data_IF_367679286372
#
_entry.id   IF_367679286372
#
_cell.length_a   1.000
_cell.length_b   1.000
_cell.length_c   1.000
_cell.angle_alpha   90.00
_cell.angle_beta   90.00
_cell.angle_gamma   90.00
#
_symmetry.space_group_name_H-M   'P 1'
#
loop_
_entity.id
_entity.type
_entity.pdbx_description
1 polymer ?
#
# COMPACT_ATOMS: atom_id res chain seq x y z
N UNK A 1 -26.43 27.24 -27.19
CA UNK A 1 -25.68 26.86 -25.84
C UNK A 1 -25.89 25.15 -26.19
N UNK A 2 -25.14 24.25 -26.56
CA UNK A 2 -25.22 22.58 -26.45
C UNK A 2 -23.76 22.10 -27.23
N UNK A 3 -23.31 21.25 -26.32
CA UNK A 3 -21.58 20.46 -27.23
C UNK A 3 -22.24 19.53 -26.29
N UNK A 4 -23.42 18.50 -26.53
CA UNK A 4 -23.50 16.97 -25.90
C UNK A 4 -24.08 16.29 -27.35
N UNK A 5 -23.41 15.46 -27.99
CA UNK A 5 -23.58 14.46 -28.89
C UNK A 5 -22.71 14.23 -30.24
N UNK A 6 -21.56 13.25 -29.34
CA UNK A 6 -20.78 12.28 -29.74
C UNK A 6 -20.86 11.34 -29.35
N UNK A 7 -21.39 9.92 -30.18
CA UNK A 7 -20.88 8.78 -29.61
C UNK A 7 -19.26 8.44 -29.38
N UNK A 8 -18.93 7.65 -28.44
CA UNK A 8 -17.91 7.51 -28.64
C UNK A 8 -15.99 8.36 -28.00
N UNK A 9 -16.67 9.73 -27.81
CA UNK A 9 -15.57 10.78 -27.45
C UNK A 9 -15.39 10.86 -25.83
N UNK A 10 -14.13 10.35 -25.83
CA UNK A 10 -13.62 10.15 -24.37
C UNK A 10 -12.36 11.20 -24.14
N UNK A 11 -12.24 11.72 -23.62
CA UNK A 11 -11.31 12.82 -23.05
C UNK A 11 -9.97 12.59 -22.31
N UNK A 12 -9.36 11.19 -23.14
CA UNK A 12 -7.97 10.53 -22.59
C UNK A 12 -7.57 9.29 -22.88
N UNK A 13 -6.81 9.49 -24.41
CA UNK A 13 -5.88 8.17 -24.87
C UNK A 13 -5.82 7.23 -23.70
N UNK A 14 -4.83 7.84 -22.50
CA UNK A 14 -4.31 7.53 -21.67
C UNK A 14 -5.23 6.49 -20.15
N UNK A 15 -6.26 6.74 -20.14
CA UNK A 15 -6.97 6.02 -19.19
C UNK A 15 -7.59 5.06 -20.08
N UNK A 16 -7.49 4.89 -21.51
CA UNK A 16 -7.99 3.26 -22.08
C UNK A 16 -7.24 2.62 -21.71
N UNK A 17 -5.90 2.43 -21.66
CA UNK A 17 -5.30 0.98 -21.59
C UNK A 17 -5.50 0.96 -20.23
N UNK A 18 -5.15 1.76 -18.77
CA UNK A 18 -5.85 1.19 -17.62
C UNK A 18 -6.49 0.96 -17.15
N UNK A 19 -7.96 1.22 -18.49
CA UNK A 19 -9.27 0.95 -17.90
C UNK A 19 -9.41 -0.56 -18.68
N UNK A 20 -8.68 -1.30 -19.71
CA UNK A 20 -8.75 -2.12 -20.21
C UNK A 20 -8.18 -3.38 -19.18
N UNK A 21 -6.85 -3.03 -18.93
CA UNK A 21 -6.20 -3.98 -17.67
C UNK A 21 -6.97 -4.17 -16.77
N UNK A 22 -7.15 -3.18 -15.82
CA UNK A 22 -8.09 -3.09 -14.37
C UNK A 22 -9.42 -3.64 -14.92
N UNK A 23 -10.44 -3.74 -16.03
CA UNK A 23 -11.32 -4.83 -16.27
C UNK A 23 -10.59 -6.62 -16.54
N UNK A 24 -10.00 -6.37 -17.22
CA UNK A 24 -9.18 -7.97 -17.00
C UNK A 24 -8.62 -8.18 -16.04
N UNK A 25 -7.90 -7.40 -14.66
CA UNK A 25 -7.75 -8.06 -13.50
C UNK A 25 -8.50 -8.15 -12.96
N UNK A 26 -9.76 -7.37 -12.85
CA UNK A 26 -10.85 -8.09 -12.22
C UNK A 26 -11.59 -8.81 -12.28
N UNK A 27 -12.05 -9.38 -13.87
CA UNK A 27 -12.02 -10.75 -14.19
C UNK A 27 -11.64 -11.94 -13.93
N UNK A 28 -9.88 -11.76 -13.97
CA UNK A 28 -9.16 -12.88 -13.55
C UNK A 28 -8.81 -12.73 -11.74
N UNK A 29 -9.10 -12.30 -11.03
CA UNK A 29 -9.59 -12.34 -9.35
C UNK A 29 -10.89 -12.79 -9.16
N UNK A 30 -11.75 -12.69 -9.47
CA UNK A 30 -13.05 -12.61 -9.68
C UNK A 30 -13.32 -14.26 -9.68
N UNK A 31 -12.39 -14.78 -11.05
CA UNK A 31 -12.75 -16.03 -11.14
C UNK A 31 -11.36 -17.20 -10.61
N UNK A 32 -10.63 -16.27 -10.06
CA UNK A 32 -9.37 -17.54 -9.28
C UNK A 32 -9.05 -17.38 -8.44
N UNK A 33 -9.32 -15.49 -7.43
CA UNK A 33 -9.71 -15.14 -6.67
C UNK A 33 -7.88 -14.49 -6.70
N UNK A 34 -7.45 -13.51 -5.86
CA UNK A 34 -5.69 -12.78 -5.75
C UNK A 34 -4.83 -13.52 -5.55
N UNK A 35 -5.25 -14.91 -4.76
CA UNK A 35 -3.94 -15.45 -4.71
C UNK A 35 -3.21 -16.38 -5.75
N UNK A 36 -4.20 -16.25 -6.89
CA UNK A 36 -3.39 -16.71 -8.09
C UNK A 36 -2.33 -15.86 -8.87
N UNK A 37 -2.24 -14.71 -7.93
CA UNK A 37 -1.39 -13.73 -8.73
C UNK A 37 0.16 -13.63 -8.58
N UNK A 38 0.51 -14.12 -10.06
CA UNK A 38 2.28 -14.54 -9.37
C UNK A 38 2.62 -13.07 -10.60
N UNK A 39 3.78 -12.47 -10.75
CA UNK A 39 4.61 -11.51 -11.47
C UNK A 39 4.23 -11.94 -12.57
N UNK A 40 4.29 -12.79 -13.59
CA UNK A 40 3.92 -13.50 -14.66
C UNK A 40 3.00 -13.72 -15.33
N UNK A 41 1.71 -13.86 -14.00
CA UNK A 41 0.47 -14.13 -14.49
C UNK A 41 -0.09 -13.49 -15.63
N UNK A 42 -0.19 -14.14 -16.66
CA UNK A 42 -1.24 -13.40 -17.84
C UNK A 42 -3.04 -14.05 -18.23
N UNK A 43 -3.68 -12.89 -18.48
CA UNK A 43 -4.82 -13.02 -18.86
C UNK A 43 -4.76 -13.97 -20.23
N UNK A 44 -6.34 -14.73 -20.27
CA UNK A 44 -6.41 -15.07 -21.36
C UNK A 44 -6.18 -15.23 -22.59
N UNK A 45 -6.62 -13.67 -22.81
CA UNK A 45 -6.47 -12.99 -24.07
C UNK A 45 -5.14 -12.50 -24.02
N UNK A 46 -4.36 -12.92 -23.80
CA UNK A 46 -2.58 -12.35 -23.68
C UNK A 46 -2.10 -11.32 -22.57
N UNK A 47 -3.21 -10.56 -22.07
CA UNK A 47 -2.49 -9.39 -21.51
C UNK A 47 -1.43 -9.59 -19.98
N UNK A 48 -0.37 -9.40 -19.82
CA UNK A 48 0.32 -9.21 -18.86
C UNK A 48 0.26 -8.47 -17.62
N UNK A 49 -1.07 -9.39 -16.92
CA UNK A 49 -1.37 -8.65 -15.79
C UNK A 49 -0.42 -8.92 -14.54
N UNK A 50 0.17 -9.39 -14.07
CA UNK A 50 1.14 -9.31 -13.09
C UNK A 50 2.07 -8.47 -12.70
N UNK A 51 2.52 -8.15 -14.31
CA UNK A 51 3.73 -7.43 -14.63
C UNK A 51 3.10 -5.62 -14.55
N UNK A 52 1.62 -5.54 -15.39
CA UNK A 52 1.46 -4.66 -15.14
C UNK A 52 0.74 -4.12 -13.61
N UNK A 53 0.37 -4.98 -12.78
CA UNK A 53 0.16 -5.03 -11.62
C UNK A 53 1.28 -4.28 -10.31
N UNK A 54 2.43 -5.12 -11.15
CA UNK A 54 3.70 -4.16 -10.57
C UNK A 54 4.13 -2.39 -10.76
N UNK A 55 3.65 -2.35 -12.32
CA UNK A 55 3.88 -1.20 -12.87
C UNK A 55 3.15 -0.39 -12.35
N UNK A 56 1.64 -0.40 -11.59
CA UNK A 56 0.89 0.41 -10.86
C UNK A 56 1.56 0.61 -9.50
N UNK A 57 2.08 -0.66 -8.98
CA UNK A 57 2.27 -0.31 -7.50
C UNK A 57 3.64 0.47 -7.39
N UNK A 58 4.56 0.63 -8.35
CA UNK A 58 5.58 1.65 -8.68
C UNK A 58 5.07 3.08 -8.81
N UNK A 59 4.27 3.09 -9.71
CA UNK A 59 3.64 4.29 -10.16
C UNK A 59 2.61 4.66 -8.96
N UNK A 60 2.37 3.87 -8.01
CA UNK A 60 1.69 4.80 -6.66
C UNK A 60 2.59 5.06 -5.98
N UNK A 61 3.72 4.00 -5.63
CA UNK A 61 4.69 5.12 -5.14
C UNK A 61 5.29 6.29 -5.31
N UNK A 62 5.43 6.36 -7.03
CA UNK A 62 6.16 7.70 -7.10
C UNK A 62 4.82 8.97 -6.98
N UNK A 63 3.88 8.77 -6.80
CA UNK A 63 2.80 9.59 -6.58
C UNK A 63 1.99 10.05 -7.77
N UNK A 64 2.29 9.17 -8.35
CA UNK A 64 2.02 9.03 -10.66
C UNK A 64 0.65 8.78 -10.77
N UNK A 65 0.48 8.05 -9.97
CA UNK A 65 -1.05 7.03 -10.17
C UNK A 65 -2.10 8.00 -9.92
N UNK A 66 -3.03 8.19 -10.61
CA UNK A 66 -4.29 8.95 -11.08
C UNK A 66 -4.98 8.05 -9.90
N UNK A 67 -5.68 9.48 -9.37
CA UNK A 67 -6.09 9.05 -7.56
C UNK A 67 -7.43 8.05 -7.80
N UNK A 68 -8.69 8.33 -9.06
CA UNK A 68 -9.68 7.33 -9.21
C UNK A 68 -9.49 6.14 -9.64
N UNK A 69 -8.18 5.69 -10.35
CA UNK A 69 -7.48 4.39 -10.77
C UNK A 69 -7.10 3.85 -9.66
N UNK A 70 -6.53 4.44 -8.33
CA UNK A 70 -5.84 3.64 -7.09
C UNK A 70 -6.98 3.54 -6.35
N UNK A 71 -8.54 4.57 -6.45
CA UNK A 71 -9.43 3.57 -5.51
C UNK A 71 -10.13 2.58 -6.18
N UNK A 72 -10.62 2.60 -7.54
CA UNK A 72 -10.57 1.22 -8.66
C UNK A 72 -10.02 0.18 -8.42
N UNK A 73 -8.82 0.41 -8.01
CA UNK A 73 -7.83 -1.29 -7.37
C UNK A 73 -7.96 -1.24 -6.21
N UNK A 74 -8.09 -0.52 -5.05
CA UNK A 74 -8.41 -1.00 -3.49
C UNK A 74 -9.96 -1.65 -3.71
N UNK A 75 -10.65 -1.59 -4.43
CA UNK A 75 -12.25 -2.20 -4.16
C UNK A 75 -11.70 -3.41 -5.07
N UNK A 76 -11.13 -4.06 -5.76
CA UNK A 76 -10.78 -5.04 -5.91
C UNK A 76 -10.12 -6.40 -4.59
N UNK A 77 -10.82 -7.08 -4.81
CA UNK A 77 -10.94 -8.51 -3.47
C UNK A 77 -9.49 -9.06 -3.24
N UNK A 78 -8.70 -8.71 -2.20
CA UNK A 78 -7.73 -8.90 -1.97
C UNK A 78 -6.22 -8.35 -2.79
N UNK A 79 -6.55 -7.06 -3.05
CA UNK A 79 -5.62 -5.96 -3.73
C UNK A 79 -5.16 -5.58 -2.52
N UNK A 80 -3.72 -5.39 -2.71
CA UNK A 80 -2.63 -4.66 -1.67
C UNK A 80 -1.93 -3.91 -2.50
N UNK A 81 -1.58 -2.40 -1.85
CA UNK A 81 -0.54 -2.27 -2.75
C UNK A 81 1.13 -2.47 -2.45
N UNK A 82 1.28 -2.97 -1.29
CA UNK A 82 2.24 -4.15 -0.89
C UNK A 82 1.79 -5.32 -0.51
N UNK A 83 2.61 -6.38 -0.74
CA UNK A 83 2.35 -7.62 0.54
C UNK A 83 3.10 -6.92 1.58
N UNK A 84 3.99 -5.92 1.90
CA UNK A 84 4.71 -5.09 2.86
C UNK A 84 3.17 -4.52 3.77
N UNK A 85 2.41 -4.06 3.37
CA UNK A 85 1.79 -3.70 3.87
C UNK A 85 0.73 -4.22 4.30
N UNK A 86 0.25 -5.98 3.81
CA UNK A 86 -0.23 -6.69 5.03
C UNK A 86 0.33 -7.62 6.13
N UNK A 87 1.82 -7.47 5.84
CA UNK A 87 2.70 -7.25 6.79
C UNK A 87 2.84 -6.64 8.25
N UNK A 88 2.75 -5.21 7.81
CA UNK A 88 2.85 -3.98 8.69
C UNK A 88 1.71 -4.02 9.37
N UNK A 89 0.31 -4.25 8.92
CA UNK A 89 -0.75 -4.46 9.28
C UNK A 89 -1.12 -5.59 10.03
N UNK A 90 -0.35 -6.77 9.77
CA UNK A 90 -0.17 -8.01 11.16
C UNK A 90 0.71 -7.15 12.27
N UNK A 91 1.57 -7.05 11.77
CA UNK A 91 2.62 -6.75 12.91
C UNK A 91 2.27 -5.43 13.70
N UNK A 92 1.49 -4.51 13.52
CA UNK A 92 0.67 -3.13 14.15
C UNK A 92 -0.22 -3.73 14.77
N UNK A 93 -0.88 -4.78 14.53
CA UNK A 93 -2.07 -5.62 15.40
C UNK A 93 -1.12 -6.20 16.45
N UNK A 94 -0.34 -7.10 16.26
CA UNK A 94 1.02 -7.65 17.71
C UNK A 94 1.67 -6.17 17.69
N UNK A 95 2.12 -5.57 17.70
CA UNK A 95 2.48 -4.26 18.39
C UNK A 95 0.84 -3.42 19.64
N UNK A 96 0.16 -3.52 19.17
CA UNK A 96 -0.96 -2.96 19.32
C UNK A 96 -1.50 -3.81 20.77
N UNK A 97 -1.22 -5.68 20.62
CA UNK A 97 -1.73 -6.44 21.39
C UNK A 97 -0.50 -6.29 22.89
N UNK A 98 0.59 -6.36 21.95
CA UNK A 98 1.71 -6.66 22.61
C UNK A 98 1.75 -5.28 23.69
N UNK A 99 2.01 -3.59 23.46
CA UNK A 99 1.99 -2.65 24.20
C UNK A 99 0.78 -2.28 25.02
N UNK A 100 -0.05 -3.15 24.87
CA UNK A 100 -1.65 -3.33 25.48
C UNK A 100 -1.28 -4.08 26.89
N UNK A 101 -0.35 -5.31 26.73
CA UNK A 101 -0.39 -6.18 27.76
C UNK A 101 1.13 -5.78 28.47
N UNK A 102 2.24 -5.11 27.65
CA UNK A 102 3.21 -5.29 28.88
C UNK A 102 3.60 -3.75 28.29
N UNK A 103 2.91 -2.79 28.46
CA UNK A 103 3.48 -1.47 28.27
C UNK A 103 4.51 -1.18 26.80
N UNK A 104 4.37 -0.09 26.47
CA UNK A 104 5.93 0.24 25.34
C UNK A 104 6.87 0.77 25.53
N UNK A 105 7.65 0.73 27.00
CA UNK A 105 8.48 0.34 27.73
C UNK A 105 9.17 -1.28 27.33
N UNK A 106 8.34 -1.56 27.31
CA UNK A 106 9.12 -3.50 27.05
C UNK A 106 9.24 -3.34 25.74
N UNK A 107 9.42 -2.47 24.71
CA UNK A 107 9.44 -3.06 23.29
C UNK A 107 10.84 -2.42 23.47
N UNK A 108 11.78 -3.58 23.69
CA UNK A 108 13.24 -3.70 22.83
C UNK A 108 13.21 -4.00 21.17
N UNK A 109 14.60 -3.55 20.72
CA UNK A 109 14.82 -3.68 19.02
C UNK A 109 14.86 -5.57 18.97
N UNK A 110 15.20 -6.50 19.88
CA UNK A 110 15.12 -7.49 20.02
C UNK A 110 13.98 -8.32 20.49
N UNK A 111 12.62 -7.49 20.74
CA UNK A 111 11.32 -8.28 20.80
C UNK A 111 10.98 -8.85 19.59
N UNK A 112 11.06 -10.25 20.06
CA UNK A 112 9.94 -11.74 19.00
C UNK A 112 8.71 -11.37 20.04
N UNK A 113 7.33 -11.50 19.02
CA UNK A 113 6.13 -12.16 19.41
C UNK A 113 5.87 -12.57 18.42
N UNK A 114 4.89 -14.13 18.49
CA UNK A 114 4.60 -14.72 17.62
C UNK A 114 5.88 -15.27 16.66
N UNK A 115 7.11 -15.33 16.87
CA UNK A 115 7.98 -15.01 15.64
C UNK A 115 8.24 -14.21 14.35
N UNK A 116 7.94 -13.39 14.91
CA UNK A 116 8.13 -11.91 14.16
C UNK A 116 8.92 -10.91 15.26
N UNK A 117 9.93 -9.98 14.72
CA UNK A 117 11.27 -9.51 14.55
C UNK A 117 10.43 -8.28 15.01
N UNK A 118 9.31 -7.86 15.87
CA UNK A 118 8.34 -6.93 15.99
C UNK A 118 9.15 -5.44 17.09
N UNK A 119 10.48 -5.77 17.80
CA UNK A 119 11.26 -4.72 18.06
C UNK A 119 11.92 -4.00 16.76
N UNK A 120 12.69 -4.39 15.89
CA UNK A 120 13.30 -4.22 14.92
C UNK A 120 12.41 -3.76 13.69
N UNK A 121 11.21 -4.70 13.65
CA UNK A 121 9.93 -4.12 12.16
C UNK A 121 9.86 -2.43 12.98
N UNK A 122 9.52 -2.27 14.39
CA UNK A 122 9.01 -0.82 14.74
C UNK A 122 10.15 0.52 14.61
N UNK A 123 11.64 -0.26 14.88
CA UNK A 123 12.64 0.66 14.26
C UNK A 123 12.63 1.39 12.93
N UNK A 124 12.51 0.20 11.69
CA UNK A 124 12.78 0.37 10.94
C UNK A 124 11.81 0.86 10.30
N UNK A 125 10.15 1.11 10.78
CA UNK A 125 8.87 1.68 10.56
C UNK A 125 9.21 3.47 10.77
N UNK A 126 10.22 3.81 11.74
CA UNK A 126 11.27 5.15 12.30
C UNK A 126 12.07 5.47 10.87
N UNK A 127 12.69 4.65 10.13
CA UNK A 127 13.76 4.66 9.15
C UNK A 127 13.05 5.01 7.93
N UNK A 128 11.63 4.24 7.79
CA UNK A 128 11.01 4.56 6.35
C UNK A 128 10.35 5.63 6.36
N UNK A 129 9.95 6.42 7.50
CA UNK A 129 9.47 7.51 7.78
C UNK A 129 10.65 8.32 7.36
N UNK A 130 11.43 8.63 7.35
CA UNK A 130 12.92 8.98 7.43
C UNK A 130 12.78 9.70 5.61
N UNK A 131 12.86 8.02 5.18
CA UNK A 131 13.05 8.16 3.90
C UNK A 131 11.36 8.83 2.49
N UNK A 132 10.78 9.06 3.49
CA UNK A 132 9.46 9.33 3.10
C UNK A 132 8.32 8.12 2.07
N UNK A 133 8.48 6.80 2.53
CA UNK A 133 8.54 5.93 2.18
C UNK A 133 7.36 4.97 3.28
N UNK A 134 6.75 5.11 4.34
CA UNK A 134 5.93 4.62 5.52
C UNK A 134 4.88 5.58 4.92
N UNK A 135 3.32 4.58 4.76
CA UNK A 135 1.96 4.72 4.81
C UNK A 135 1.93 5.42 5.43
N UNK A 136 0.78 6.36 5.00
CA UNK A 136 0.37 7.71 5.82
C UNK A 136 -0.65 7.00 7.34
N UNK A 137 -1.10 5.57 6.91
CA UNK A 137 -2.14 4.63 7.97
C UNK A 137 -1.14 4.31 8.62
N UNK A 138 -0.20 3.56 8.56
CA UNK A 138 0.69 3.16 9.34
C UNK A 138 1.28 4.09 10.34
N UNK A 139 1.99 5.30 9.62
CA UNK A 139 2.14 6.60 10.46
C UNK A 139 1.55 6.94 11.85
N UNK A 140 0.01 6.98 11.04
CA UNK A 140 -1.10 7.24 12.35
C UNK A 140 -1.07 6.22 13.40
N UNK A 141 -1.38 5.17 12.81
CA UNK A 141 -1.48 4.69 14.13
C UNK A 141 -0.42 3.90 15.04
N UNK A 142 0.84 4.27 14.36
CA UNK A 142 1.89 4.08 15.14
C UNK A 142 2.56 5.43 16.13
N UNK A 143 2.18 6.35 15.88
CA UNK A 143 1.88 7.81 16.34
C UNK A 143 0.79 7.96 17.48
N UNK A 144 -0.51 6.76 17.67
CA UNK A 144 -1.27 7.16 18.29
C UNK A 144 -0.81 5.92 19.37
N UNK A 145 0.12 4.82 19.24
CA UNK A 145 0.80 3.97 20.19
C UNK A 145 2.45 4.88 21.11
N UNK A 146 2.58 5.67 20.25
CA UNK A 146 4.02 6.14 20.92
C UNK A 146 3.73 8.39 20.51
N UNK A 147 3.21 8.68 20.69
CA UNK A 147 2.73 9.93 20.14
C UNK A 147 4.15 10.79 20.13
N UNK A 148 4.91 10.71 21.42
CA UNK A 148 5.98 11.97 21.40
C UNK A 148 7.24 11.09 20.40
N UNK A 149 7.58 10.19 20.10
CA UNK A 149 8.02 9.71 19.42
C UNK A 149 8.21 10.09 18.09
N UNK A 150 7.17 9.33 17.15
CA UNK A 150 6.53 9.76 15.97
C UNK A 150 6.31 11.61 15.71
N UNK A 151 5.72 12.24 16.96
CA UNK A 151 5.71 13.69 16.51
C UNK A 151 7.64 14.10 16.25
N UNK A 152 8.34 13.76 17.23
CA UNK A 152 10.10 14.31 16.69
C UNK A 152 10.13 13.90 15.38
N UNK A 153 10.08 12.19 15.47
CA UNK A 153 10.69 12.01 14.07
C UNK A 153 9.82 12.64 12.80
N UNK A 154 8.69 13.37 12.50
CA UNK A 154 7.74 14.29 11.62
C UNK A 154 8.35 15.82 11.48
N UNK A 155 8.76 15.98 12.74
CA UNK A 155 9.54 17.08 12.95
C UNK A 155 10.84 17.37 12.21
N UNK A 156 12.19 16.07 12.51
CA UNK A 156 13.08 15.83 11.88
C UNK A 156 12.98 15.71 10.27
N UNK A 157 12.18 15.14 9.82
CA UNK A 157 12.11 14.46 8.43
C UNK A 157 11.20 16.25 7.59
N UNK A 158 10.68 17.09 8.22
CA UNK A 158 10.11 18.11 7.83
C UNK A 158 11.26 19.02 7.80
N UNK A 159 11.88 19.21 8.48
CA UNK A 159 13.27 19.99 8.83
C UNK A 159 14.20 19.69 8.03
N UNK A 160 14.16 18.95 7.03
CA UNK A 160 15.56 18.09 6.28
C UNK A 160 16.54 17.76 6.92
N UNK A 161 16.62 17.66 8.50
CA UNK A 161 17.55 16.99 9.50
C UNK A 161 17.54 15.72 9.83
N UNK A 162 18.22 14.91 8.58
CA UNK A 162 18.78 12.82 8.94
C UNK A 162 18.85 12.51 7.31
#
# INVERSE_FOLDING_TARGET
RALQAIPGWTWEPRRSRYDRNLRVLRQHVARHGWAAMAQDTRAKTGEPIGRWVNHVRVRYRAGELPDDLAAELERIPGWQWEPRDARDARNLVLLQRFVRRRGKDALRKTTVVDGVQLGAWYMRCGERLRRGTLPRELNRALAAIDPARWRRKRAARAAGQL
#
